data_IF_187104364076
#
_entry.id   IF_187104364076
#
_cell.length_a   1.000
_cell.length_b   1.000
_cell.length_c   1.000
_cell.angle_alpha   90.00
_cell.angle_beta   90.00
_cell.angle_gamma   90.00
#
_symmetry.space_group_name_H-M   'P 1'
#
loop_
_entity.id
_entity.type
_entity.pdbx_description
1 polymer ?
#
# COMPACT_ATOMS: atom_id res chain seq x y z
N UNK A 1 -3.59 -4.87 -11.33
CA UNK A 1 -2.48 -5.98 -10.78
C UNK A 1 -1.73 -4.40 -10.13
N UNK A 2 -1.79 -4.73 -8.92
CA UNK A 2 -0.63 -3.79 -7.66
C UNK A 2 0.57 -4.10 -8.07
N UNK A 3 1.69 -3.14 -7.96
CA UNK A 3 2.90 -3.48 -8.03
C UNK A 3 3.27 -2.60 -7.33
N UNK A 4 5.12 -2.61 -7.20
CA UNK A 4 5.38 -2.24 -5.64
C UNK A 4 5.90 -0.51 -6.06
N UNK A 5 5.85 -0.16 -7.11
CA UNK A 5 6.53 0.97 -7.75
C UNK A 5 5.07 1.88 -7.89
N UNK A 6 3.32 1.52 -7.63
CA UNK A 6 2.46 1.85 -7.91
C UNK A 6 2.51 2.90 -6.74
N UNK A 7 2.07 5.06 -7.31
CA UNK A 7 1.49 5.26 -6.50
C UNK A 7 0.54 5.20 -5.95
N UNK A 8 0.62 5.85 -4.33
CA UNK A 8 -0.44 5.77 -3.30
C UNK A 8 -1.80 6.44 -3.63
N UNK A 9 -1.88 7.32 -4.63
CA UNK A 9 -3.14 8.10 -5.17
C UNK A 9 -3.73 6.97 -5.97
N UNK A 10 -3.07 6.62 -6.89
CA UNK A 10 -3.56 5.53 -7.48
C UNK A 10 -3.79 4.17 -6.81
N UNK A 11 -3.49 4.17 -6.23
CA UNK A 11 -3.37 2.64 -5.13
C UNK A 11 -5.05 3.22 -4.41
N UNK A 12 -5.60 4.14 -4.15
CA UNK A 12 -6.26 4.10 -3.49
C UNK A 12 -7.33 4.11 -4.27
N UNK A 13 -7.36 4.91 -5.17
CA UNK A 13 -8.49 4.56 -6.73
C UNK A 13 -8.86 3.76 -6.86
N UNK A 14 -7.63 2.35 -7.30
CA UNK A 14 -7.94 1.57 -7.81
C UNK A 14 -8.07 -0.01 -6.86
N UNK A 15 -8.06 0.46 -5.43
CA UNK A 15 -8.30 -0.23 -4.44
C UNK A 15 -8.26 0.27 -3.00
N UNK A 16 -9.27 1.00 -2.51
CA UNK A 16 -9.80 1.58 -1.30
C UNK A 16 -9.53 0.65 -0.11
N UNK A 17 -9.60 -0.56 -0.25
CA UNK A 17 -9.69 -1.63 0.79
C UNK A 17 -8.22 -1.57 1.21
N UNK A 18 -7.50 -1.04 0.18
CA UNK A 18 -5.18 -1.38 0.97
C UNK A 18 -5.52 0.11 1.72
N UNK A 19 -6.15 1.20 1.75
CA UNK A 19 -5.77 1.99 3.34
C UNK A 19 -6.05 1.50 4.76
N UNK A 20 -6.87 0.47 4.54
CA UNK A 20 -7.00 -0.32 6.37
C UNK A 20 -6.23 -1.41 6.53
N UNK A 21 -5.69 -2.52 5.64
CA UNK A 21 -4.87 -3.66 5.12
C UNK A 21 -3.36 -2.90 5.64
N UNK A 22 -3.06 -1.90 4.74
CA UNK A 22 -2.01 -0.94 4.51
C UNK A 22 -1.44 -0.73 6.26
N UNK A 23 -2.73 0.19 6.70
CA UNK A 23 -2.48 0.51 7.79
C UNK A 23 -2.53 -0.27 8.84
N UNK A 24 -2.82 -1.13 8.97
CA UNK A 24 -2.96 -2.86 10.53
C UNK A 24 -1.37 -2.55 10.09
N UNK A 25 -0.38 -2.80 9.18
CA UNK A 25 1.34 -3.26 9.20
C UNK A 25 1.45 -2.23 8.87
N UNK A 26 0.96 -0.53 9.54
CA UNK A 26 1.94 0.32 10.25
C UNK A 26 2.15 1.26 8.97
N UNK A 27 2.28 1.19 7.99
CA UNK A 27 1.80 1.80 6.41
C UNK A 27 1.08 3.01 6.60
N UNK A 28 1.14 3.86 6.66
CA UNK A 28 -0.25 4.80 6.50
C UNK A 28 -0.29 5.73 5.05
N UNK A 29 -1.44 5.61 4.32
CA UNK A 29 -1.42 5.69 2.93
C UNK A 29 -2.25 7.23 3.09
N UNK A 30 -3.15 7.59 4.14
CA UNK A 30 -3.59 8.86 3.91
C UNK A 30 -3.41 9.32 5.34
N UNK A 31 -3.22 10.79 5.33
CA UNK A 31 -3.09 11.70 6.53
C UNK A 31 -3.82 12.81 6.42
N UNK A 32 -4.79 12.87 7.53
CA UNK A 32 -5.84 14.18 7.64
C UNK A 32 -6.77 14.01 6.35
N UNK A 33 -7.11 12.89 6.06
CA UNK A 33 -7.69 12.87 4.70
C UNK A 33 -7.70 13.00 3.33
N UNK A 34 -6.38 13.44 3.52
CA UNK A 34 -5.36 13.52 2.12
C UNK A 34 -4.33 11.88 1.69
N UNK A 35 -4.84 11.22 0.43
CA UNK A 35 -3.54 10.27 0.12
C UNK A 35 -1.66 11.18 0.75
N UNK A 36 -0.88 10.50 1.05
CA UNK A 36 0.55 10.70 1.17
C UNK A 36 0.88 10.27 -0.27
N UNK A 37 2.30 11.06 -0.70
CA UNK A 37 3.49 11.24 -1.47
C UNK A 37 4.03 10.16 -1.92
N UNK A 38 4.42 9.77 -2.53
CA UNK A 38 5.44 8.59 -2.84
C UNK A 38 4.45 6.82 -3.57
N UNK A 39 5.25 5.80 -3.70
CA UNK A 39 5.41 4.58 -4.06
C UNK A 39 4.87 3.90 -2.66
N UNK A 40 3.97 2.53 -3.02
CA UNK A 40 4.22 1.74 -1.83
C UNK A 40 5.28 1.16 -1.46
N UNK A 41 6.43 1.32 -2.43
CA UNK A 41 7.45 0.51 -1.86
C UNK A 41 8.57 1.64 -1.21
N UNK A 42 8.40 2.82 -1.35
CA UNK A 42 8.76 4.13 -0.52
C UNK A 42 8.44 4.09 0.64
N UNK A 43 7.28 3.42 0.68
CA UNK A 43 6.75 4.02 2.02
C UNK A 43 6.69 2.65 3.24
N UNK A 44 6.76 1.48 2.43
CA UNK A 44 7.05 0.33 3.33
C UNK A 44 8.75 0.01 3.65
N UNK A 45 9.47 0.57 2.66
CA UNK A 45 10.57 0.76 2.59
C UNK A 45 11.49 1.64 4.13
N UNK A 46 10.46 2.95 4.06
CA UNK A 46 10.71 3.79 5.20
C UNK A 46 10.26 2.81 6.83
N UNK A 47 9.57 2.63 6.74
CA UNK A 47 9.01 1.32 7.66
C UNK A 47 9.67 0.36 8.47
N UNK A 48 11.01 -0.04 7.22
CA UNK A 48 11.98 -0.87 7.46
C UNK A 48 11.58 -2.21 6.79
N UNK A 49 10.41 -2.51 6.20
CA UNK A 49 9.65 -3.94 5.85
C UNK A 49 11.45 -3.82 4.48
N UNK A 50 11.86 -4.92 4.82
CA UNK A 50 12.55 -5.93 3.44
C UNK A 50 11.62 -6.00 2.19
N UNK A 51 12.22 -6.36 1.13
CA UNK A 51 12.15 -6.41 -0.05
C UNK A 51 10.81 -7.83 -0.45
N UNK A 52 11.51 -8.80 0.37
CA UNK A 52 10.40 -10.00 0.55
C UNK A 52 9.38 -9.90 1.07
N UNK A 53 9.09 -9.21 2.25
CA UNK A 53 7.85 -8.55 2.87
C UNK A 53 7.10 -7.72 2.21
N UNK A 54 7.57 -6.82 0.95
CA UNK A 54 6.97 -6.14 0.36
C UNK A 54 6.59 -7.08 -0.95
N UNK A 55 7.06 -7.98 -1.15
CA UNK A 55 6.46 -8.96 -2.07
C UNK A 55 5.38 -9.97 -1.90
N UNK A 56 5.25 -10.26 -0.27
CA UNK A 56 4.33 -10.56 0.61
C UNK A 56 2.76 -9.33 0.42
N UNK A 57 3.27 -8.36 0.89
CA UNK A 57 2.31 -7.07 0.58
C UNK A 57 1.57 -7.18 -0.57
N UNK A 58 2.19 -6.89 -1.67
CA UNK A 58 1.23 -6.69 -2.57
C UNK A 58 0.54 -8.29 -3.09
N UNK A 59 1.23 -9.25 -2.83
CA UNK A 59 0.64 -10.59 -3.37
C UNK A 59 -0.76 -10.29 -2.19
N UNK A 60 -0.73 -10.11 -1.02
CA UNK A 60 -1.88 -10.26 -0.18
C UNK A 60 -2.71 -9.11 -0.57
N UNK A 61 -2.56 -7.81 -1.30
CA UNK A 61 -3.36 -6.74 -1.75
C UNK A 61 -4.06 -7.20 -2.79
N UNK A 62 -3.09 -8.05 -3.85
CA UNK A 62 -3.37 -9.00 -5.05
C UNK A 62 -4.99 -9.49 -4.96
N UNK A 63 -4.45 -10.32 -3.75
CA UNK A 63 -6.02 -11.15 -3.26
C UNK A 63 -6.85 -10.60 -2.72
N UNK A 64 -6.72 -9.35 -1.93
CA UNK A 64 -8.16 -8.76 -1.71
C UNK A 64 -8.97 -8.93 -2.40
N UNK A 65 -10.50 -9.27 -1.75
CA UNK A 65 -11.67 -9.09 -2.53
C UNK A 65 -12.05 -7.86 -2.57
N UNK A 66 -12.63 -7.60 -4.06
CA UNK A 66 -12.80 -5.97 -4.45
C UNK A 66 -14.69 -6.29 -4.04
N UNK A 67 -14.59 -4.86 -3.38
CA UNK A 67 -15.87 -5.03 -2.91
C UNK A 67 -16.51 -3.93 -4.05
#
# INVERSE_FOLDING_TARGET
MIRPDIDVEELIEVKPEAVDYLRKKGIVCVLCGEPVWGTLEELATEKGFSKSEIDQIINELNALPLK
#
